data_IF_214380429009
#
_entry.id   IF_214380429009
#
_cell.length_a   1.000
_cell.length_b   1.000
_cell.length_c   1.000
_cell.angle_alpha   90.00
_cell.angle_beta   90.00
_cell.angle_gamma   90.00
#
_symmetry.space_group_name_H-M   'P 1'
#
loop_
_entity.id
_entity.type
_entity.pdbx_description
1 polymer ?
#
# COMPACT_ATOMS: atom_id res chain seq x y z
N UNK A 1 18.10 7.66 -11.84
CA UNK A 1 16.71 7.83 -11.26
C UNK A 1 15.65 7.27 -12.37
N UNK A 2 16.24 6.39 -13.27
CA UNK A 2 16.23 5.49 -14.11
C UNK A 2 15.32 4.04 -13.62
N UNK A 3 16.95 3.35 -12.38
CA UNK A 3 16.61 1.95 -12.76
C UNK A 3 15.58 1.46 -11.59
N UNK A 4 14.25 2.46 -10.88
CA UNK A 4 13.72 2.56 -9.25
C UNK A 4 12.26 2.20 -10.14
N UNK A 5 11.64 3.05 -11.26
CA UNK A 5 10.87 3.16 -11.98
C UNK A 5 10.27 1.56 -12.31
N UNK A 6 11.41 1.05 -12.93
CA UNK A 6 11.69 -0.10 -13.98
C UNK A 6 11.19 -1.24 -12.80
N UNK A 7 11.78 -1.42 -11.69
CA UNK A 7 11.84 -1.97 -10.29
C UNK A 7 10.05 -2.33 -10.16
N UNK A 8 9.54 -0.63 -10.10
CA UNK A 8 8.22 -0.98 -9.36
C UNK A 8 7.34 -1.06 -10.21
N UNK A 9 7.71 -0.76 -11.96
CA UNK A 9 7.08 -1.59 -12.92
C UNK A 9 6.67 -3.20 -13.13
N UNK A 10 8.17 -3.39 -12.68
CA UNK A 10 8.65 -4.97 -12.54
C UNK A 10 7.94 -5.51 -11.60
N UNK A 11 7.79 -5.04 -10.10
CA UNK A 11 6.99 -5.58 -9.50
C UNK A 11 5.58 -5.58 -9.92
N UNK A 12 5.12 -4.54 -10.11
CA UNK A 12 3.58 -4.59 -10.70
C UNK A 12 2.97 -5.61 -11.55
N UNK A 13 4.06 -6.00 -12.67
CA UNK A 13 3.79 -7.00 -13.38
C UNK A 13 3.66 -8.16 -13.21
N UNK A 14 4.94 -8.67 -12.11
CA UNK A 14 5.02 -9.50 -11.49
C UNK A 14 3.67 -10.14 -10.60
N UNK A 15 2.87 -9.38 -9.86
CA UNK A 15 1.80 -9.72 -9.35
C UNK A 15 0.65 -9.88 -10.16
N UNK A 16 0.53 -9.35 -11.26
CA UNK A 16 -0.46 -9.87 -12.22
C UNK A 16 0.14 -11.55 -12.91
N UNK A 17 0.94 -11.84 -12.66
CA UNK A 17 1.05 -13.43 -13.19
C UNK A 17 0.84 -14.52 -11.91
N UNK A 18 1.45 -13.92 -11.18
CA UNK A 18 0.69 -14.92 -9.60
C UNK A 18 -0.43 -14.84 -8.56
N UNK A 19 -1.41 -13.95 -9.39
CA UNK A 19 -2.71 -14.16 -9.08
C UNK A 19 -3.35 -15.15 -9.48
N UNK A 20 -2.61 -16.04 -10.16
CA UNK A 20 -3.33 -17.67 -10.95
C UNK A 20 -2.73 -18.56 -9.64
N UNK A 21 -1.87 -18.36 -9.33
CA UNK A 21 -0.85 -19.18 -8.15
C UNK A 21 -1.01 -18.95 -7.26
N UNK A 22 -1.84 -17.80 -6.47
CA UNK A 22 -2.54 -18.11 -5.16
C UNK A 22 -3.50 -18.15 -4.80
N UNK A 23 -4.32 -19.09 -5.73
CA UNK A 23 -6.02 -19.61 -5.39
C UNK A 23 -5.52 -21.03 -4.26
N UNK A 24 -4.16 -21.11 -4.15
CA UNK A 24 -3.43 -22.78 -3.57
C UNK A 24 -2.93 -22.76 -1.97
N UNK A 25 -2.74 -21.20 -1.90
CA UNK A 25 -1.38 -20.61 -0.99
C UNK A 25 -1.49 -19.73 -0.07
N UNK A 26 -2.18 -19.88 1.06
CA UNK A 26 -2.24 -19.63 2.48
C UNK A 26 -3.79 -19.33 2.72
N UNK A 27 -4.07 -20.17 3.88
CA UNK A 27 -4.92 -20.74 4.36
C UNK A 27 -4.72 -20.41 6.07
N UNK A 28 -4.73 -18.89 6.07
CA UNK A 28 -3.98 -18.27 7.04
C UNK A 28 -5.22 -19.10 8.59
N UNK A 29 -5.20 -20.17 9.08
CA UNK A 29 -6.15 -20.05 10.01
C UNK A 29 -6.57 -19.64 11.21
N UNK A 30 -7.72 -19.58 11.39
CA UNK A 30 -8.39 -18.52 12.96
C UNK A 30 -7.85 -17.04 12.71
N UNK A 31 -6.91 -16.77 12.61
CA UNK A 31 -6.12 -15.58 13.28
C UNK A 31 -6.14 -14.38 12.01
N UNK A 32 -6.71 -14.60 10.63
CA UNK A 32 -7.06 -13.84 9.61
C UNK A 32 -8.28 -12.52 10.06
N UNK A 33 -9.00 -12.72 11.24
CA UNK A 33 -9.69 -11.64 11.48
C UNK A 33 -8.78 -10.23 12.56
N UNK A 34 -8.31 -10.72 13.10
CA UNK A 34 -7.45 -10.20 14.26
C UNK A 34 -6.22 -9.30 13.05
N UNK A 35 -5.52 -9.94 12.18
CA UNK A 35 -4.26 -9.75 11.99
C UNK A 35 -5.00 -8.22 10.75
N UNK A 36 -6.65 -8.69 10.05
CA UNK A 36 -6.89 -7.95 8.93
C UNK A 36 -7.33 -6.63 9.73
N UNK A 37 -8.30 -6.82 10.95
CA UNK A 37 -8.14 -5.63 11.65
C UNK A 37 -6.94 -4.10 12.11
N UNK A 38 -5.93 -4.94 12.41
CA UNK A 38 -4.38 -4.92 12.57
C UNK A 38 -3.70 -3.61 11.32
N UNK A 39 -3.90 -4.08 10.19
CA UNK A 39 -3.57 -3.98 8.65
C UNK A 39 -4.36 -2.82 8.63
N UNK A 40 -5.74 -2.96 8.69
CA UNK A 40 -6.85 -1.70 8.74
C UNK A 40 -6.52 -0.73 9.00
N UNK A 41 -6.48 -0.53 10.60
CA UNK A 41 -6.10 0.03 11.75
C UNK A 41 -5.09 1.00 11.23
N UNK A 42 -3.45 0.22 10.81
CA UNK A 42 -2.43 1.05 10.66
C UNK A 42 -2.42 1.67 9.18
N UNK A 43 -3.40 1.12 8.48
CA UNK A 43 -3.57 1.83 7.19
C UNK A 43 -4.97 3.25 7.43
N UNK A 44 -5.48 3.23 8.14
CA UNK A 44 -6.17 4.45 8.56
C UNK A 44 -5.41 5.94 9.38
N UNK A 45 -4.83 4.72 10.11
CA UNK A 45 -3.68 6.06 10.78
C UNK A 45 -2.61 6.64 9.78
N UNK A 46 -2.00 5.81 8.89
CA UNK A 46 -1.34 6.32 7.67
C UNK A 46 -1.83 7.70 6.97
N UNK A 47 -3.27 7.13 6.46
CA UNK A 47 -4.29 8.06 5.97
C UNK A 47 -4.57 9.44 6.84
N UNK A 48 -4.89 9.26 7.89
CA UNK A 48 -4.89 10.49 8.82
C UNK A 48 -3.26 11.27 8.69
N UNK A 49 -2.38 11.00 9.00
CA UNK A 49 -1.33 11.98 8.95
C UNK A 49 -1.01 11.97 7.74
N UNK A 50 -0.95 11.51 6.43
CA UNK A 50 -0.98 12.10 5.48
C UNK A 50 -2.41 13.01 4.75
N UNK A 51 -3.85 13.50 5.48
CA UNK A 51 -4.57 14.29 4.99
C UNK A 51 -4.17 15.32 6.03
N UNK A 52 -3.10 14.80 7.38
CA UNK A 52 -2.83 16.21 8.43
C UNK A 52 -1.39 16.64 7.34
N UNK A 53 -0.81 16.08 6.98
CA UNK A 53 0.41 16.63 6.37
C UNK A 53 0.06 17.41 5.04
N UNK A 54 -0.64 16.97 4.21
CA UNK A 54 -1.19 17.77 2.80
C UNK A 54 -2.05 18.79 3.49
N UNK A 55 -3.08 19.02 4.28
CA UNK A 55 -3.57 19.93 5.01
C UNK A 55 -2.91 20.98 4.89
N UNK A 56 -1.35 20.87 6.13
CA UNK A 56 -0.60 22.02 6.17
C UNK A 56 0.44 22.39 4.99
N UNK A 57 0.48 21.07 3.95
CA UNK A 57 1.37 21.74 2.51
C UNK A 57 0.46 22.09 1.34
N UNK A 58 -0.88 22.30 1.80
CA UNK A 58 -1.77 22.12 0.50
C UNK A 58 -1.64 21.76 -0.57
N UNK A 59 -0.84 20.38 -1.06
CA UNK A 59 -0.69 19.50 -1.51
C UNK A 59 -1.97 18.80 -1.68
N UNK A 60 -2.29 18.59 -3.48
CA UNK A 60 -2.72 17.76 -4.05
C UNK A 60 -2.56 16.41 -3.61
N UNK A 61 -3.93 15.32 -3.99
CA UNK A 61 -3.64 14.14 -3.21
C UNK A 61 -2.65 12.93 -4.42
N UNK A 62 -1.28 12.59 -4.44
CA UNK A 62 -0.56 12.00 -6.06
C UNK A 62 -1.15 10.68 -6.29
N UNK A 63 -1.77 10.74 -7.40
CA UNK A 63 -1.82 9.48 -8.25
C UNK A 63 -1.30 7.75 -7.97
N UNK A 64 -0.19 7.82 -7.73
CA UNK A 64 0.54 6.92 -6.84
C UNK A 64 0.00 6.14 -5.41
N UNK A 65 -0.08 7.31 -4.82
CA UNK A 65 -0.66 7.14 -3.34
C UNK A 65 -2.45 6.53 -3.65
N UNK A 66 -2.77 6.91 -4.25
CA UNK A 66 -4.43 6.36 -4.67
C UNK A 66 -4.45 5.27 -5.25
N UNK A 67 -3.73 4.59 -6.29
CA UNK A 67 -3.28 3.28 -6.56
C UNK A 67 -3.06 2.51 -5.49
N UNK A 68 -1.96 3.03 -5.15
CA UNK A 68 -1.62 1.90 -3.71
C UNK A 68 -2.53 1.70 -2.82
N UNK A 69 -3.31 2.80 -2.24
CA UNK A 69 -4.23 2.86 -1.45
C UNK A 69 -5.84 2.01 -1.81
N UNK A 70 -6.13 1.90 -3.12
CA UNK A 70 -6.74 0.74 -3.88
C UNK A 70 -6.35 -0.11 -4.47
N UNK A 71 -4.98 -0.82 -4.21
CA UNK A 71 -4.87 -1.92 -4.37
C UNK A 71 -5.20 -2.32 -3.07
N UNK A 72 -4.62 -1.73 -1.91
CA UNK A 72 -4.51 -2.04 -0.33
C UNK A 72 -6.09 -2.57 -0.04
N UNK A 73 -7.22 -1.42 -0.36
CA UNK A 73 -8.67 -2.01 -0.35
C UNK A 73 -9.11 -3.28 -0.83
N UNK A 74 -8.75 -3.69 -2.28
CA UNK A 74 -9.47 -4.63 -3.10
C UNK A 74 -8.44 -6.03 -2.15
N UNK A 75 -7.67 -6.33 -1.58
CA UNK A 75 -6.75 -6.92 -1.27
C UNK A 75 -5.43 -6.60 -0.08
N UNK A 76 -6.69 -6.23 1.10
CA UNK A 76 -5.70 -6.15 2.40
C UNK A 76 -4.46 -7.42 2.57
N UNK A 77 -3.09 -6.67 2.62
CA UNK A 77 -2.14 -7.67 3.12
C UNK A 77 -1.05 -6.59 3.66
N UNK A 78 -0.42 -7.16 4.00
CA UNK A 78 1.18 -6.71 4.55
C UNK A 78 1.93 -5.86 3.81
N UNK A 79 1.76 -6.55 2.41
CA UNK A 79 2.75 -6.07 1.18
C UNK A 79 1.77 -5.31 0.58
N UNK A 80 0.44 -4.94 0.31
CA UNK A 80 -0.12 -4.05 0.32
C UNK A 80 0.07 -2.99 0.74
N UNK A 81 0.09 -2.72 2.06
CA UNK A 81 0.61 -1.71 3.47
C UNK A 81 1.83 -0.97 3.11
N UNK A 82 2.87 -2.32 2.97
CA UNK A 82 4.03 -1.37 2.59
C UNK A 82 4.09 -1.05 1.48
N UNK A 83 3.69 -1.32 0.61
CA UNK A 83 3.61 -0.30 -0.74
C UNK A 83 2.68 1.19 -0.52
N UNK A 84 1.90 1.07 -0.01
CA UNK A 84 0.92 2.55 0.83
C UNK A 84 2.24 3.37 1.48
N UNK A 85 2.52 2.50 1.83
CA UNK A 85 4.23 3.28 3.21
C UNK A 85 5.17 4.02 2.32
N UNK A 86 5.13 3.09 1.15
CA UNK A 86 6.39 3.62 0.26
C UNK A 86 6.11 4.61 -0.24
N UNK A 87 4.75 4.08 -1.00
CA UNK A 87 4.40 5.32 -2.31
C UNK A 87 4.02 7.09 -1.32
N UNK A 88 3.42 6.84 0.24
CA UNK A 88 3.48 8.04 0.66
C UNK A 88 4.62 9.04 1.19
N UNK A 89 6.08 8.02 1.36
CA UNK A 89 7.61 8.37 1.72
C UNK A 89 8.34 9.07 0.49
N UNK A 90 7.37 8.33 -1.02
CA UNK A 90 8.31 9.01 -2.17
C UNK A 90 7.62 10.62 -2.71
N UNK A 91 7.12 11.09 -1.81
CA UNK A 91 5.96 11.84 -2.18
C UNK A 91 6.23 13.12 -0.82
N UNK A 92 7.00 12.70 -0.10
CA UNK A 92 7.25 13.92 1.22
C UNK A 92 6.36 14.00 2.32
N UNK A 93 5.01 12.71 1.98
CA UNK A 93 3.96 13.05 2.83
C UNK A 93 4.39 12.03 4.01
N UNK A 94 5.35 11.86 4.64
CA UNK A 94 5.73 11.27 6.08
C UNK A 94 7.23 12.03 6.15
N UNK A 95 6.95 12.86 7.20
CA UNK A 95 7.69 13.45 7.95
C UNK A 95 8.26 12.18 9.12
N UNK A 96 9.16 11.35 8.89
CA UNK A 96 9.63 10.75 10.01
C UNK A 96 9.46 11.62 11.81
#
# INVERSE_FOLDING_TARGET
MERVRERVDKAAASLGDKRRERRGAQTLGSKAPRELRALRRVFREMGRTQRTARRQTGQAPSPVVRDAARAFRAAPSMSALVLVAASLDEVGLLSW
#
